data_IF_234017908851
#
_entry.id   IF_234017908851
#
_cell.length_a   1.000
_cell.length_b   1.000
_cell.length_c   1.000
_cell.angle_alpha   90.00
_cell.angle_beta   90.00
_cell.angle_gamma   90.00
#
_symmetry.space_group_name_H-M   'P 1'
#
loop_
_entity.id
_entity.type
_entity.pdbx_description
1 polymer ?
#
# COMPACT_ATOMS: atom_id res chain seq x y z
N UNK A 1 -3.94 -37.63 6.92
CA UNK A 1 -3.42 -35.78 7.67
C UNK A 1 -2.37 -34.96 6.33
N UNK A 2 -3.32 -34.33 5.85
CA UNK A 2 -2.74 -32.98 4.92
C UNK A 2 -1.87 -32.05 6.06
N UNK A 3 -0.54 -32.27 5.90
CA UNK A 3 0.44 -30.92 6.25
C UNK A 3 -0.62 -29.72 5.71
N UNK A 4 -1.40 -28.77 6.31
CA UNK A 4 -1.75 -27.71 5.24
C UNK A 4 -0.14 -27.21 5.33
N UNK A 5 0.61 -27.08 3.92
CA UNK A 5 1.72 -25.89 3.77
C UNK A 5 1.40 -24.02 4.26
N UNK A 6 1.74 -24.02 5.37
CA UNK A 6 1.58 -22.39 5.42
C UNK A 6 2.08 -21.60 4.45
N UNK A 7 0.86 -20.60 3.66
CA UNK A 7 1.02 -19.98 2.40
C UNK A 7 1.70 -19.23 2.90
N UNK A 8 2.85 -19.05 2.33
CA UNK A 8 3.70 -17.30 2.36
C UNK A 8 3.34 -16.58 1.86
N UNK A 9 3.26 -15.51 1.93
CA UNK A 9 2.44 -14.20 1.01
C UNK A 9 1.05 -14.05 1.52
N UNK A 10 0.22 -13.03 1.07
CA UNK A 10 -0.92 -12.30 1.69
C UNK A 10 -1.89 -13.47 0.24
N UNK A 11 -2.55 -13.63 2.15
CA UNK A 11 -3.98 -14.66 0.81
C UNK A 11 -5.45 -14.02 1.99
N UNK A 12 -6.27 -14.36 0.70
CA UNK A 12 -7.72 -14.25 1.32
C UNK A 12 -8.34 -15.90 1.21
N UNK A 13 -9.47 -16.25 1.96
CA UNK A 13 -10.19 -17.26 2.11
C UNK A 13 -11.40 -17.24 1.95
N UNK A 14 -12.43 -16.73 1.37
CA UNK A 14 -13.78 -17.04 1.67
C UNK A 14 -14.44 -15.80 1.81
N UNK A 15 -14.00 -14.63 1.59
CA UNK A 15 -13.96 -13.70 2.32
C UNK A 15 -15.29 -12.76 0.94
N UNK A 16 -15.98 -12.37 2.70
CA UNK A 16 -17.33 -11.57 2.67
C UNK A 16 -16.68 -10.08 2.68
N UNK A 17 -16.96 -8.72 1.64
CA UNK A 17 -16.90 -7.19 2.06
C UNK A 17 -17.80 -6.24 1.56
N UNK A 18 -18.16 -5.56 2.08
CA UNK A 18 -18.86 -4.51 2.06
C UNK A 18 -18.71 -3.86 2.89
N UNK A 19 -19.22 -2.17 2.53
CA UNK A 19 -19.63 -1.14 3.16
C UNK A 19 -21.18 -1.09 4.16
N UNK A 20 -20.88 -0.54 5.94
CA UNK A 20 -22.12 -0.92 6.56
C UNK A 20 -22.61 -1.92 6.42
N UNK A 21 -23.78 -1.92 6.56
CA UNK A 21 -24.93 -2.69 6.49
C UNK A 21 -25.22 -2.57 5.05
N UNK A 22 -24.70 -2.30 4.17
CA UNK A 22 -25.59 -2.54 2.39
C UNK A 22 -24.91 -3.82 1.79
N UNK A 23 -25.11 -4.43 1.01
CA UNK A 23 -24.82 -5.18 0.18
C UNK A 23 -23.43 -5.59 -0.15
N UNK A 24 -23.49 -6.90 0.24
CA UNK A 24 -21.31 -7.24 -0.16
C UNK A 24 -21.46 -6.58 -1.70
N UNK A 25 -19.90 -5.96 -1.41
CA UNK A 25 -19.25 -5.97 -2.93
C UNK A 25 -18.67 -7.22 -3.56
N UNK A 26 -18.31 -8.21 -2.30
CA UNK A 26 -16.99 -9.14 -2.79
C UNK A 26 -17.76 -10.27 -1.95
N UNK A 27 -18.15 -11.32 -2.56
CA UNK A 27 -18.81 -12.53 -1.66
C UNK A 27 -18.07 -13.82 -2.20
N UNK A 28 -17.12 -14.48 -1.15
CA UNK A 28 -17.01 -15.83 -1.74
C UNK A 28 -15.51 -16.00 -1.69
N UNK A 29 -14.67 -14.34 -2.05
CA UNK A 29 -13.80 -14.55 -3.10
C UNK A 29 -12.30 -15.06 -2.08
N UNK A 30 -11.79 -15.55 -3.21
CA UNK A 30 -10.33 -16.42 -2.16
C UNK A 30 -9.28 -16.24 -3.31
N UNK A 31 -8.13 -15.26 -2.95
CA UNK A 31 -6.61 -15.45 -3.64
C UNK A 31 -5.34 -15.84 -3.03
N UNK A 32 -4.21 -15.70 -3.52
CA UNK A 32 -3.58 -16.12 -3.08
C UNK A 32 -2.15 -15.20 -4.20
N UNK A 33 -1.27 -14.07 -3.02
CA UNK A 33 -0.40 -13.36 -3.59
C UNK A 33 0.82 -13.78 -3.26
N UNK A 34 1.62 -14.78 -4.09
CA UNK A 34 2.81 -15.50 -3.64
C UNK A 34 3.78 -14.40 -3.59
N UNK A 35 5.15 -14.27 -3.00
CA UNK A 35 6.29 -13.53 -2.37
C UNK A 35 6.96 -13.54 -3.85
N UNK A 36 7.77 -12.75 -4.30
CA UNK A 36 8.58 -12.61 -5.61
C UNK A 36 7.45 -12.22 -6.81
N UNK A 37 6.46 -12.29 -6.65
CA UNK A 37 5.70 -12.32 -8.07
C UNK A 37 4.54 -11.04 -7.94
N UNK A 38 4.63 -10.04 -9.40
CA UNK A 38 3.86 -9.49 -9.48
C UNK A 38 2.06 -9.86 -9.66
N UNK A 39 0.88 -9.44 -8.94
CA UNK A 39 -0.36 -9.88 -8.97
C UNK A 39 -0.54 -9.00 -9.70
N UNK A 40 -1.42 -9.15 -10.71
CA UNK A 40 -2.27 -7.60 -11.05
C UNK A 40 -3.80 -8.11 -11.02
N UNK A 41 -4.91 -7.29 -10.52
CA UNK A 41 -6.20 -7.76 -10.76
C UNK A 41 -6.45 -6.80 -11.48
N UNK A 42 -7.32 -7.40 -12.63
CA UNK A 42 -8.30 -6.53 -13.63
C UNK A 42 -9.33 -6.77 -13.10
N UNK A 43 -10.28 -6.29 -14.31
CA UNK A 43 -11.82 -6.05 -14.06
C UNK A 43 -12.22 -4.67 -14.79
N UNK A 44 -13.24 -4.36 -14.87
CA UNK A 44 -14.57 -3.40 -15.39
C UNK A 44 -14.26 -2.68 -13.82
N UNK A 45 -14.76 -1.10 -14.20
CA UNK A 45 -14.65 -0.29 -13.03
C UNK A 45 -15.98 -0.20 -11.94
N UNK A 46 -15.99 -0.07 -10.83
CA UNK A 46 -16.89 -0.50 -9.51
C UNK A 46 -16.70 -2.20 -9.67
N UNK A 47 -16.27 -3.12 -9.80
CA UNK A 47 -16.17 -4.45 -9.62
C UNK A 47 -15.67 -4.14 -8.14
N UNK A 48 -15.19 -3.57 -7.39
CA UNK A 48 -14.46 -4.25 -6.27
C UNK A 48 -13.44 -4.06 -6.12
N UNK A 49 -12.26 -3.83 -7.17
CA UNK A 49 -10.79 -3.95 -7.01
C UNK A 49 -10.43 -3.37 -5.65
N UNK A 50 -10.58 -2.12 -5.71
CA UNK A 50 -10.28 -1.29 -4.32
C UNK A 50 -10.62 -1.11 -3.33
N UNK A 51 -12.05 -2.15 -3.37
CA UNK A 51 -12.52 -2.51 -1.79
C UNK A 51 -11.83 -3.69 -1.23
N UNK A 52 -11.20 -4.88 -2.51
CA UNK A 52 -10.48 -5.86 -2.09
C UNK A 52 -8.75 -5.21 -1.69
N UNK A 53 -8.69 -4.64 -2.33
CA UNK A 53 -7.00 -4.10 -1.59
C UNK A 53 -7.33 -4.05 -0.32
N UNK A 54 -8.26 -2.54 0.04
CA UNK A 54 -8.52 -2.38 1.37
C UNK A 54 -8.92 -3.41 2.48
N UNK A 55 -9.12 -4.31 2.05
CA UNK A 55 -9.65 -5.77 2.64
C UNK A 55 -8.37 -5.81 3.12
N UNK A 56 -7.71 -6.45 2.03
CA UNK A 56 -6.09 -7.43 1.79
C UNK A 56 -5.34 -6.19 3.13
N UNK A 57 -5.33 -4.73 3.20
CA UNK A 57 -4.73 -4.13 3.81
C UNK A 57 -5.32 -3.60 4.88
N UNK A 58 -6.16 -4.60 5.90
CA UNK A 58 -7.06 -4.10 7.05
C UNK A 58 -7.14 -2.72 7.28
N UNK A 59 -7.64 -2.11 5.87
CA UNK A 59 -8.23 -0.83 6.22
C UNK A 59 -10.04 -0.98 5.76
N UNK A 60 -10.32 -1.90 5.36
CA UNK A 60 -11.78 -2.72 5.65
C UNK A 60 -11.94 -3.85 5.75
N UNK A 61 -12.64 -4.04 6.87
CA UNK A 61 -13.17 -5.57 7.79
C UNK A 61 -13.67 -5.96 6.76
N UNK A 62 -13.51 -7.57 6.89
CA UNK A 62 -14.47 -8.56 6.28
C UNK A 62 -15.06 -8.77 7.02
N UNK A 63 -16.95 -9.08 6.21
CA UNK A 63 -17.50 -9.76 7.02
C UNK A 63 -18.11 -11.41 7.26
N UNK A 64 -17.01 -11.80 6.19
CA UNK A 64 -16.61 -13.56 6.88
C UNK A 64 -15.76 -13.77 6.33
N UNK A 65 -14.73 -14.94 6.24
CA UNK A 65 -13.68 -15.19 5.61
C UNK A 65 -12.43 -14.69 6.66
N UNK A 66 -11.40 -14.97 5.86
CA UNK A 66 -9.97 -14.43 6.63
C UNK A 66 -9.32 -13.51 5.26
N UNK A 67 -8.41 -12.87 5.92
CA UNK A 67 -6.68 -12.57 5.16
C UNK A 67 -5.79 -13.04 6.07
N UNK A 68 -5.00 -13.75 5.66
CA UNK A 68 -3.86 -14.44 6.38
C UNK A 68 -2.51 -13.62 5.89
N UNK A 69 -1.53 -13.08 6.80
CA UNK A 69 -0.33 -12.95 6.27
C UNK A 69 0.70 -14.31 6.41
N UNK A 70 1.40 -14.79 5.56
CA UNK A 70 2.34 -16.34 6.25
C UNK A 70 1.91 -16.83 6.99
N UNK A 71 0.40 -17.06 7.27
CA UNK A 71 -0.46 -18.20 7.68
C UNK A 71 -1.02 -17.74 9.20
N UNK A 72 -0.85 -16.13 9.44
CA UNK A 72 -1.45 -15.67 10.46
C UNK A 72 -2.36 -14.57 10.24
N UNK A 73 -3.14 -14.57 10.42
CA UNK A 73 -4.65 -13.55 10.30
C UNK A 73 -4.34 -11.91 10.49
N UNK A 74 -4.36 -11.31 9.24
CA UNK A 74 -3.82 -9.91 9.61
C UNK A 74 -4.75 -9.33 10.85
N UNK A 75 -6.16 -9.47 11.28
CA UNK A 75 -7.03 -9.04 12.14
C UNK A 75 -6.72 -8.97 13.57
N UNK A 76 -5.34 -10.23 13.54
CA UNK A 76 -5.05 -10.90 14.88
C UNK A 76 -3.38 -9.71 14.93
N UNK A 77 -3.33 -9.04 14.13
CA UNK A 77 -1.42 -8.57 14.00
C UNK A 77 -1.68 -7.32 14.58
N UNK A 78 -0.80 -6.84 15.18
CA UNK A 78 -0.65 -5.44 15.82
C UNK A 78 -0.55 -4.60 14.56
N UNK A 79 -0.92 -3.58 14.48
CA UNK A 79 -1.29 -2.17 13.17
C UNK A 79 -0.05 -2.48 12.83
N UNK A 80 0.67 -1.55 13.88
CA UNK A 80 2.79 -1.29 12.86
C UNK A 80 2.93 -2.46 12.75
N UNK A 81 3.08 -3.77 13.13
CA UNK A 81 3.21 -4.82 12.60
C UNK A 81 3.08 -5.03 11.72
N UNK A 82 1.83 -4.90 11.21
CA UNK A 82 0.93 -5.13 9.83
C UNK A 82 1.47 -4.21 9.04
N UNK A 83 1.95 -2.89 9.15
CA UNK A 83 2.06 -1.85 8.26
C UNK A 83 3.61 -2.09 7.92
N UNK A 84 4.66 -2.60 8.43
CA UNK A 84 5.87 -2.56 8.27
C UNK A 84 6.01 -3.67 7.21
N UNK A 85 5.27 -5.03 7.17
CA UNK A 85 5.06 -5.87 6.19
C UNK A 85 4.28 -5.53 4.90
N UNK A 86 3.00 -4.67 4.83
CA UNK A 86 2.31 -4.51 3.93
C UNK A 86 2.32 -3.18 4.01
N UNK A 87 2.22 -2.63 2.67
CA UNK A 87 1.96 -0.97 2.25
C UNK A 87 0.29 -1.32 1.74
N UNK A 88 -0.07 0.44 1.57
CA UNK A 88 -1.41 0.11 0.70
C UNK A 88 -1.29 1.71 -0.30
N UNK A 89 -0.92 1.92 -1.29
CA UNK A 89 -0.75 3.00 -2.38
C UNK A 89 -2.44 3.15 -2.31
N UNK A 90 -3.33 4.36 -1.92
CA UNK A 90 -4.64 4.30 -2.11
C UNK A 90 -4.59 5.00 -3.63
N UNK A 91 -5.93 4.57 -4.45
CA UNK A 91 -5.60 5.98 -5.91
C UNK A 91 -5.99 7.32 -5.30
N UNK A 92 -6.90 7.84 -4.23
CA UNK A 92 -6.73 9.12 -3.79
C UNK A 92 -6.11 9.24 -2.89
N UNK A 93 -5.14 9.88 -2.95
CA UNK A 93 -4.31 10.05 -1.75
C UNK A 93 -4.07 11.88 -1.64
N UNK A 94 -4.52 12.14 -0.38
CA UNK A 94 -4.80 13.69 -0.02
C UNK A 94 -3.41 13.81 1.02
N UNK A 95 -3.21 15.01 0.76
CA UNK A 95 -1.79 15.74 1.85
C UNK A 95 -1.90 17.16 1.71
N UNK A 96 -2.00 17.84 2.91
CA UNK A 96 -1.44 19.58 2.68
C UNK A 96 -1.07 19.71 1.65
N UNK A 97 -1.56 20.90 1.33
CA UNK A 97 -0.74 21.36 -0.49
C UNK A 97 0.43 21.94 0.50
N UNK A 98 0.69 22.79 1.34
CA UNK A 98 1.95 23.51 2.08
C UNK A 98 2.39 22.55 2.55
N UNK A 99 2.23 21.11 3.02
CA UNK A 99 3.39 20.47 3.09
C UNK A 99 4.88 20.06 2.25
N UNK A 100 5.62 20.40 2.70
CA UNK A 100 7.16 20.10 1.89
C UNK A 100 6.86 18.11 1.55
N UNK A 101 7.61 18.16 0.12
CA UNK A 101 7.53 16.63 -0.22
C UNK A 101 8.73 15.66 0.57
N UNK A 102 9.62 16.04 0.91
CA UNK A 102 10.44 14.91 1.97
C UNK A 102 9.71 14.69 3.11
N UNK A 103 8.99 15.52 3.50
CA UNK A 103 8.29 15.45 4.61
C UNK A 103 6.68 14.46 3.96
N UNK A 104 6.41 14.43 3.31
CA UNK A 104 5.32 13.65 3.12
C UNK A 104 6.02 12.35 2.85
N UNK A 105 6.90 12.22 1.57
CA UNK A 105 7.68 10.84 1.83
C UNK A 105 8.22 10.31 3.37
N UNK A 106 8.45 11.00 4.18
CA UNK A 106 8.98 10.77 5.58
C UNK A 106 8.13 10.03 6.05
N UNK A 107 7.09 10.18 5.95
CA UNK A 107 5.46 9.50 6.20
C UNK A 107 5.30 8.36 6.41
N UNK A 108 5.98 7.61 5.23
CA UNK A 108 6.07 6.47 5.04
C UNK A 108 7.20 5.63 6.09
N UNK A 109 7.41 6.28 7.24
CA UNK A 109 8.17 5.89 8.20
C UNK A 109 8.00 5.61 9.83
N UNK A 110 6.36 6.11 9.10
CA UNK A 110 5.78 6.40 11.18
C UNK A 110 5.68 4.98 11.46
N UNK A 111 5.36 3.60 11.00
CA UNK A 111 6.00 2.49 11.00
C UNK A 111 6.35 2.20 12.37
N UNK A 112 7.80 2.59 11.69
CA UNK A 112 8.91 2.09 12.27
C UNK A 112 9.39 3.31 13.63
N UNK A 113 8.56 4.35 13.64
CA UNK A 113 8.89 5.28 14.98
C UNK A 113 7.77 4.70 16.34
N UNK A 114 8.48 4.84 17.29
CA UNK A 114 7.76 4.94 18.68
C UNK A 114 8.26 5.83 19.71
N UNK A 115 7.17 5.95 21.13
CA UNK A 115 8.17 6.91 21.60
C UNK A 115 9.28 6.58 22.05
N UNK A 116 10.28 5.70 22.20
CA UNK A 116 11.49 5.35 22.30
C UNK A 116 12.58 5.52 20.92
N UNK A 117 11.75 5.32 19.57
CA UNK A 117 12.56 5.26 19.23
C UNK A 117 12.10 6.50 17.97
N UNK A 118 12.59 7.52 17.97
CA UNK A 118 12.37 8.49 17.32
C UNK A 118 13.16 8.60 15.81
N UNK A 119 13.03 9.53 15.21
CA UNK A 119 14.01 9.67 13.53
C UNK A 119 15.66 8.86 13.91
N UNK A 120 15.80 8.12 13.00
CA UNK A 120 16.85 7.59 12.79
C UNK A 120 17.70 7.71 11.34
N UNK A 121 19.20 7.92 11.45
CA UNK A 121 19.95 7.26 10.40
C UNK A 121 19.00 6.83 9.12
N UNK A 122 18.31 5.33 9.61
CA UNK A 122 18.32 4.62 8.58
C UNK A 122 16.70 5.11 7.75
N UNK A 123 16.06 6.03 9.09
CA UNK A 123 15.07 6.75 8.09
C UNK A 123 15.30 7.73 7.02
N UNK A 124 16.29 8.17 7.45
CA UNK A 124 16.69 9.23 6.23
C UNK A 124 17.63 8.60 5.39
N UNK A 125 18.31 7.52 5.28
CA UNK A 125 18.73 6.90 4.23
C UNK A 125 17.23 6.10 3.29
N UNK A 126 16.67 5.66 4.03
CA UNK A 126 14.88 4.82 3.37
C UNK A 126 14.43 6.28 2.62
N UNK A 127 14.24 7.14 2.94
CA UNK A 127 13.62 8.54 2.36
C UNK A 127 14.05 8.87 1.39
N UNK A 128 15.90 8.98 1.91
CA UNK A 128 16.74 9.36 -0.10
C UNK A 128 16.47 8.70 -1.12
N UNK A 129 16.75 6.98 -0.55
CA UNK A 129 16.46 5.88 -1.12
C UNK A 129 15.27 5.82 -2.46
N UNK A 130 13.88 6.08 -1.97
CA UNK A 130 13.11 5.79 -2.09
C UNK A 130 12.40 6.96 -2.93
N UNK A 131 12.85 8.55 -2.65
CA UNK A 131 12.82 9.36 -3.47
C UNK A 131 13.33 9.63 -4.91
N UNK A 132 15.34 8.71 -4.44
CA UNK A 132 16.08 8.14 -5.94
C UNK A 132 14.98 7.07 -6.49
N UNK A 133 14.31 6.45 -6.05
CA UNK A 133 13.64 5.15 -6.46
C UNK A 133 12.47 5.67 -7.55
N UNK A 134 11.67 6.05 -7.20
CA UNK A 134 10.97 7.28 -7.50
C UNK A 134 10.75 8.35 -8.50
N UNK A 135 11.76 8.87 -8.61
CA UNK A 135 12.97 9.83 -9.53
C UNK A 135 12.05 11.34 -9.06
N UNK A 136 11.90 11.26 -7.98
CA UNK A 136 11.57 12.95 -7.22
C UNK A 136 12.49 13.70 -6.51
N UNK A 137 13.64 13.10 -6.57
CA UNK A 137 14.63 13.71 -5.66
C UNK A 137 15.31 14.81 -5.78
N UNK A 138 14.77 15.42 -7.07
CA UNK A 138 14.86 16.87 -6.92
C UNK A 138 13.71 17.95 -7.13
N UNK A 139 12.48 17.15 -6.40
CA UNK A 139 11.73 17.99 -5.92
C UNK A 139 11.58 18.08 -4.64
N UNK A 140 13.12 18.43 -3.86
CA UNK A 140 13.31 18.31 -2.34
C UNK A 140 12.65 20.02 -2.23
N UNK A 141 12.06 20.32 -1.06
CA UNK A 141 12.05 21.73 -0.71
C UNK A 141 10.79 22.32 -1.47
N UNK A 142 10.32 21.53 -2.19
CA UNK A 142 9.00 21.63 -2.64
C UNK A 142 7.59 21.52 -1.68
N UNK A 143 6.70 21.62 -2.30
CA UNK A 143 5.36 22.10 -1.65
C UNK A 143 4.51 20.78 -2.38
N UNK A 144 4.32 19.66 -1.69
CA UNK A 144 3.08 19.02 -2.27
C UNK A 144 1.77 19.71 -3.31
N UNK A 145 1.51 20.90 -2.98
CA UNK A 145 0.49 21.61 -3.83
C UNK A 145 1.03 22.51 -5.09
N UNK A 146 2.70 22.72 -5.21
CA UNK A 146 3.26 22.69 -6.39
C UNK A 146 3.28 22.07 -7.86
N UNK A 147 3.13 20.71 -7.17
CA UNK A 147 3.47 19.18 -8.11
C UNK A 147 2.29 19.40 -8.92
N UNK A 148 2.78 19.05 -10.82
CA UNK A 148 1.99 18.30 -11.36
C UNK A 148 1.43 17.04 -10.79
N UNK A 149 -0.02 16.49 -11.22
CA UNK A 149 -0.37 15.92 -10.96
C UNK A 149 0.16 14.08 -10.72
N UNK A 150 1.08 13.91 -12.14
CA UNK A 150 2.24 13.12 -12.26
C UNK A 150 3.44 12.62 -11.09
N UNK A 151 3.64 14.18 -10.90
CA UNK A 151 4.67 14.97 -9.67
C UNK A 151 4.62 14.36 -8.78
N UNK A 152 3.15 14.33 -8.30
CA UNK A 152 2.19 14.22 -6.80
C UNK A 152 1.96 12.79 -6.97
N UNK A 153 2.03 11.95 -7.79
CA UNK A 153 1.70 10.55 -7.68
C UNK A 153 3.10 10.19 -7.74
N UNK A 154 4.33 10.12 -7.86
CA UNK A 154 5.36 9.81 -7.86
C UNK A 154 6.01 10.20 -6.48
N UNK A 155 5.28 11.18 -6.06
CA UNK A 155 6.46 11.36 -4.35
C UNK A 155 4.84 10.16 -3.37
N UNK A 156 3.72 10.08 -3.99
CA UNK A 156 2.74 9.34 -3.53
C UNK A 156 3.86 7.39 -3.48
N UNK A 157 4.03 7.07 -4.31
CA UNK A 157 4.95 6.25 -4.76
C UNK A 157 5.94 6.07 -4.17
N UNK A 158 6.49 7.14 -3.71
CA UNK A 158 8.12 7.29 -3.04
C UNK A 158 7.85 6.93 -1.41
N UNK A 159 6.98 7.96 -0.78
CA UNK A 159 6.35 7.77 0.29
C UNK A 159 5.82 6.14 0.55
N UNK A 160 5.38 4.93 -0.56
CA UNK A 160 5.18 3.54 -0.45
C UNK A 160 6.41 3.46 -0.37
N UNK A 161 7.42 3.62 -1.08
CA UNK A 161 8.41 2.51 -1.39
C UNK A 161 9.46 3.27 0.30
N UNK A 162 9.20 3.84 0.49
CA UNK A 162 9.79 4.55 1.61
C UNK A 162 9.80 3.72 2.96
N UNK A 163 8.52 2.67 3.30
CA UNK A 163 7.73 2.19 4.28
C UNK A 163 8.62 0.83 3.88
N UNK A 164 9.16 0.38 3.18
CA UNK A 164 9.90 -0.83 3.04
C UNK A 164 9.34 -2.03 3.36
N UNK A 165 8.40 -2.63 2.64
CA UNK A 165 7.04 -3.24 3.03
C UNK A 165 7.57 -4.51 2.04
N UNK A 166 7.09 -6.00 2.74
CA UNK A 166 7.25 -7.04 2.04
C UNK A 166 6.29 -7.07 0.39
N UNK A 167 5.33 -6.68 1.12
CA UNK A 167 4.31 -6.56 0.06
C UNK A 167 3.71 -5.59 -0.09
N UNK A 168 3.26 -5.01 -1.25
CA UNK A 168 2.75 -3.49 -2.04
C UNK A 168 1.57 -3.70 -2.85
N UNK A 169 0.70 -2.71 -2.18
CA UNK A 169 -0.96 -3.09 -2.85
C UNK A 169 -1.21 -1.69 -3.37
N UNK A 170 -1.06 -1.34 -4.36
CA UNK A 170 -1.37 -0.45 -5.42
C UNK A 170 -2.74 -0.35 -6.01
N UNK A 171 -3.61 1.08 -5.63
CA UNK A 171 -5.09 1.00 -6.19
C UNK A 171 -4.45 1.94 -7.35
N UNK A 172 -4.63 1.66 -8.84
CA UNK A 172 -4.56 2.19 -10.18
C UNK A 172 -3.11 3.16 -9.48
N UNK A 173 -2.10 2.78 -9.42
CA UNK A 173 -0.73 3.87 -9.63
C UNK A 173 -0.48 4.76 -10.67
N UNK A 174 -1.39 4.49 -11.84
CA UNK A 174 -0.88 5.21 -13.29
C UNK A 174 -1.95 6.18 -13.27
N UNK A 175 -2.71 6.37 -13.05
CA UNK A 175 -4.15 7.40 -13.23
C UNK A 175 -3.38 8.86 -13.94
N UNK A 176 -2.48 8.74 -13.50
CA UNK A 176 -2.08 10.50 -13.51
C UNK A 176 -0.48 10.85 -13.77
N UNK A 177 -0.32 9.34 -14.98
CA UNK A 177 0.75 9.25 -15.31
C UNK A 177 0.74 9.40 -17.00
N UNK A 178 1.40 10.15 -18.09
CA UNK A 178 1.22 9.65 -19.10
C UNK A 178 1.88 8.82 -19.31
N UNK A 179 1.58 7.82 -20.37
CA UNK A 179 2.01 6.51 -21.42
C UNK A 179 3.69 6.36 -21.35
N UNK A 180 4.30 7.44 -21.18
CA UNK A 180 5.97 6.85 -20.84
C UNK A 180 6.28 7.02 -19.79
N UNK A 181 5.87 7.53 -18.63
CA UNK A 181 5.58 7.15 -17.65
C UNK A 181 5.25 6.14 -16.86
N UNK A 182 4.06 5.53 -17.62
CA UNK A 182 3.46 4.41 -17.06
C UNK A 182 4.37 3.41 -16.71
N UNK A 183 4.91 2.79 -17.79
CA UNK A 183 6.28 1.84 -18.30
C UNK A 183 7.16 1.72 -16.88
N UNK A 184 7.31 2.91 -16.72
CA UNK A 184 8.32 2.88 -15.75
C UNK A 184 8.06 2.80 -14.37
N UNK A 185 6.91 2.62 -14.20
CA UNK A 185 6.12 2.29 -12.51
C UNK A 185 5.69 0.90 -12.62
N UNK A 186 5.60 -0.18 -13.73
CA UNK A 186 5.88 -1.22 -13.52
C UNK A 186 7.17 -2.19 -13.60
#
# INVERSE_FOLDING_TARGET
MSESAVSRGLSARDIVVGYGKNEPILEGLSLDVLPGELTVIVGPNACGKSTLLRSLARVLGVRRGVVELDGRSVADMNQKALARRLGLLAQSSVAPGDMFVEDLVARGRYPYQSVLHQWSAQDDEAVARAMKDAGVASLVGRRVGELSGGQRQRVWIAMSLAQETDILLLDEPTTYLDLNHQLEVL
#
